data_IF_892721153347
#
_entry.id   IF_892721153347
#
_cell.length_a   1.000
_cell.length_b   1.000
_cell.length_c   1.000
_cell.angle_alpha   90.00
_cell.angle_beta   90.00
_cell.angle_gamma   90.00
#
_symmetry.space_group_name_H-M   'P 1'
#
loop_
_entity.id
_entity.type
_entity.pdbx_description
1 polymer ?
#
# COMPACT_ATOMS: atom_id res chain seq x y z
N UNK A 1 30.69 -11.73 -25.16
CA UNK A 1 30.39 -12.85 -24.30
C UNK A 1 29.50 -12.93 -23.77
N UNK A 2 28.05 -13.97 -23.92
CA UNK A 2 27.23 -13.85 -23.32
C UNK A 2 27.08 -13.98 -21.93
N UNK A 3 26.88 -13.47 -20.99
CA UNK A 3 26.62 -13.44 -19.69
C UNK A 3 25.29 -14.71 -19.25
N UNK A 4 26.04 -15.42 -18.96
CA UNK A 4 24.49 -16.43 -18.57
C UNK A 4 23.73 -15.68 -17.24
N UNK A 5 23.11 -15.52 -17.13
CA UNK A 5 21.88 -14.66 -16.28
C UNK A 5 21.69 -16.34 -14.81
N UNK A 6 22.50 -16.62 -13.96
CA UNK A 6 22.42 -17.47 -12.94
C UNK A 6 20.91 -17.05 -12.11
N UNK A 7 19.83 -16.60 -11.81
CA UNK A 7 19.12 -15.74 -11.10
C UNK A 7 18.85 -16.83 -9.86
N UNK A 8 19.81 -17.43 -9.63
CA UNK A 8 20.12 -18.64 -8.37
C UNK A 8 21.51 -18.36 -7.22
N UNK A 9 22.11 -17.01 -7.18
CA UNK A 9 23.06 -16.82 -6.75
C UNK A 9 23.41 -17.54 -5.15
N UNK A 10 22.37 -17.45 -4.67
CA UNK A 10 21.61 -17.94 -2.98
C UNK A 10 20.92 -19.49 -2.98
N UNK A 11 20.48 -19.81 -4.17
CA UNK A 11 19.41 -20.64 -4.31
C UNK A 11 18.45 -20.36 -4.49
N UNK A 12 17.48 -20.89 -4.38
CA UNK A 12 15.51 -20.95 -4.42
C UNK A 12 15.40 -20.01 -2.89
N UNK A 13 16.30 -19.60 -2.00
CA UNK A 13 16.32 -18.96 -0.75
C UNK A 13 15.35 -17.22 -0.92
N UNK A 14 16.75 -16.34 -1.71
CA UNK A 14 15.91 -15.36 -1.93
C UNK A 14 15.55 -14.91 -2.75
N UNK A 15 14.61 -15.68 -3.77
CA UNK A 15 13.31 -15.60 -4.39
C UNK A 15 12.21 -15.62 -3.45
N UNK A 16 12.04 -16.76 -2.81
CA UNK A 16 11.39 -16.96 -1.69
C UNK A 16 10.93 -15.84 -0.48
N UNK A 17 12.29 -15.21 -0.29
CA UNK A 17 12.55 -14.42 0.80
C UNK A 17 11.75 -13.19 0.42
N UNK A 18 12.02 -12.44 -0.72
CA UNK A 18 11.74 -11.53 -1.74
C UNK A 18 10.63 -11.79 -1.62
N UNK A 19 9.87 -12.96 -2.54
CA UNK A 19 8.50 -13.24 -2.12
C UNK A 19 7.43 -13.11 -1.06
N UNK A 20 8.23 -13.75 0.13
CA UNK A 20 7.37 -13.35 1.35
C UNK A 20 7.12 -12.21 1.68
N UNK A 21 8.47 -10.79 1.61
CA UNK A 21 8.66 -9.50 1.75
C UNK A 21 7.89 -9.12 0.81
N UNK A 22 6.72 -9.28 -0.30
CA UNK A 22 5.88 -8.25 -0.88
C UNK A 22 4.63 -9.30 -0.52
N UNK A 23 4.19 -10.21 0.43
CA UNK A 23 3.12 -10.84 0.88
C UNK A 23 3.56 -9.91 2.04
N UNK A 24 4.33 -9.68 2.89
CA UNK A 24 4.25 -8.82 3.93
C UNK A 24 3.47 -7.40 3.64
N UNK A 25 4.43 -6.67 2.73
CA UNK A 25 3.53 -5.53 2.18
C UNK A 25 2.28 -5.18 1.97
N UNK A 26 2.14 -6.06 1.26
CA UNK A 26 0.57 -6.25 0.49
C UNK A 26 -0.05 -6.76 1.90
N UNK A 27 -0.07 -7.27 2.78
CA UNK A 27 -0.64 -7.83 3.61
C UNK A 27 -1.07 -6.79 4.87
N UNK A 28 -0.30 -5.91 5.41
CA UNK A 28 0.06 -4.64 5.50
C UNK A 28 -0.42 -3.29 5.35
N UNK A 29 0.23 -2.96 4.29
CA UNK A 29 -0.76 -2.24 3.05
C UNK A 29 -2.36 -2.29 2.58
N UNK A 30 -3.18 -3.47 2.46
CA UNK A 30 -4.13 -3.60 2.16
C UNK A 30 -5.18 -3.80 3.68
N UNK A 31 -4.52 -4.14 4.54
CA UNK A 31 -4.93 -4.36 5.75
C UNK A 31 -5.00 -2.14 6.26
N UNK A 32 -4.27 -1.66 6.52
CA UNK A 32 -3.81 -0.05 6.26
C UNK A 32 -5.29 0.45 5.69
N UNK A 33 -5.23 0.53 4.62
CA UNK A 33 -6.12 0.49 3.22
C UNK A 33 -7.51 0.51 3.79
N UNK A 34 -7.81 -1.09 4.52
CA UNK A 34 -9.21 -1.33 4.61
C UNK A 34 -10.06 -0.66 5.70
N UNK A 35 -8.72 -0.61 7.06
CA UNK A 35 -9.10 -0.02 7.76
C UNK A 35 -9.16 1.59 7.50
N UNK A 36 -8.61 2.27 6.96
CA UNK A 36 -8.93 3.56 6.40
C UNK A 36 -10.59 3.99 6.76
N UNK A 37 -11.34 2.75 5.51
CA UNK A 37 -12.21 2.98 5.44
C UNK A 37 -13.37 2.83 6.28
N UNK A 38 -12.93 2.30 7.59
CA UNK A 38 -13.69 2.14 8.86
C UNK A 38 -13.44 3.21 10.11
N UNK A 39 -12.27 3.59 9.92
CA UNK A 39 -12.14 5.04 11.03
C UNK A 39 -12.65 6.20 10.46
N UNK A 40 -12.53 7.27 11.42
CA UNK A 40 -13.25 8.19 11.51
C UNK A 40 -12.32 9.41 10.56
N UNK A 41 -12.59 10.09 10.12
CA UNK A 41 -11.97 10.86 8.52
C UNK A 41 -11.26 11.50 9.05
N UNK A 42 -11.17 12.31 10.26
CA UNK A 42 -9.48 12.90 10.97
C UNK A 42 -8.58 11.44 11.28
N UNK A 43 -8.93 9.89 10.99
CA UNK A 43 -7.40 9.06 11.00
C UNK A 43 -7.34 8.50 9.57
N UNK A 44 -8.23 8.69 8.99
CA UNK A 44 -8.28 8.04 7.15
C UNK A 44 -6.75 8.42 6.92
N UNK A 45 -6.44 9.86 7.02
CA UNK A 45 -5.25 9.99 6.01
C UNK A 45 -3.81 9.51 6.77
N UNK A 46 -3.97 9.33 7.93
CA UNK A 46 -3.18 8.29 8.19
C UNK A 46 -2.70 6.58 8.21
N UNK A 47 -3.88 6.17 7.86
CA UNK A 47 -3.90 5.00 7.40
C UNK A 47 -3.79 4.63 6.08
N UNK A 48 -4.18 5.73 5.15
CA UNK A 48 -4.11 5.44 4.13
C UNK A 48 -2.11 5.77 4.01
N UNK A 49 -2.09 6.72 4.71
CA UNK A 49 -0.17 6.93 4.35
C UNK A 49 0.74 5.55 4.68
N UNK A 50 0.02 4.71 6.25
CA UNK A 50 1.03 4.15 6.09
C UNK A 50 0.69 2.87 5.51
N UNK A 51 -0.62 2.35 4.92
CA UNK A 51 -0.83 1.81 3.99
C UNK A 51 0.05 1.71 2.66
N UNK A 52 0.06 2.81 2.30
CA UNK A 52 0.92 3.29 1.08
C UNK A 52 2.35 2.71 1.43
N UNK A 53 2.83 3.42 2.37
CA UNK A 53 4.31 3.33 2.53
C UNK A 53 4.77 1.50 3.30
N UNK A 54 3.25 1.15 3.60
CA UNK A 54 3.81 -0.73 3.49
C UNK A 54 3.72 -1.51 2.21
N UNK A 55 3.17 -0.82 1.19
CA UNK A 55 2.96 -1.22 -0.18
C UNK A 55 4.63 -1.11 -0.99
N UNK A 56 4.91 0.19 -0.72
CA UNK A 56 5.68 0.88 -1.47
C UNK A 56 7.76 0.24 -0.72
N UNK A 57 7.47 0.15 0.82
CA UNK A 57 8.89 -0.22 1.37
C UNK A 57 8.48 -2.42 1.16
N UNK A 58 7.45 -2.69 0.98
CA UNK A 58 7.59 -4.00 0.61
C UNK A 58 7.90 -4.39 -0.50
N UNK A 59 7.30 -3.57 -1.84
CA UNK A 59 7.55 -3.43 -3.18
C UNK A 59 9.16 -3.24 -3.51
N UNK A 60 9.39 -2.53 -2.82
CA UNK A 60 11.22 -2.21 -2.64
C UNK A 60 11.83 -2.86 -2.43
N UNK A 61 11.28 -3.51 -1.49
CA UNK A 61 12.31 -3.99 -0.55
C UNK A 61 12.41 -5.69 -0.97
N UNK A 62 11.27 -6.20 -1.91
CA UNK A 62 11.35 -7.45 -2.88
C UNK A 62 12.10 -7.12 -3.75
N UNK A 63 12.05 -6.20 -4.57
CA UNK A 63 12.54 -5.75 -5.73
C UNK A 63 14.52 -6.34 -5.55
N UNK A 64 15.35 -5.36 -4.12
CA UNK A 64 16.45 -5.47 -3.69
C UNK A 64 16.87 -6.87 -3.71
N UNK A 65 16.03 -7.53 -2.82
CA UNK A 65 15.95 -8.73 -2.05
C UNK A 65 16.28 -9.58 -3.02
N UNK A 66 15.15 -9.67 -4.78
CA UNK A 66 15.39 -10.39 -5.68
C UNK A 66 16.96 -10.13 -6.32
N UNK A 67 17.08 -9.05 -6.60
CA UNK A 67 18.63 -8.66 -7.39
C UNK A 67 19.92 -9.07 -6.49
N UNK A 68 20.01 -9.07 -5.09
CA UNK A 68 20.67 -9.78 -4.26
C UNK A 68 20.88 -11.11 -4.66
N UNK A 69 19.64 -11.55 -4.95
CA UNK A 69 19.98 -13.39 -5.60
C UNK A 69 20.58 -13.03 -6.98
N UNK A 70 20.13 -12.54 -7.87
CA UNK A 70 21.08 -12.02 -8.73
C UNK A 70 22.25 -12.13 -9.35
N UNK A 71 23.43 -12.90 -8.90
CA UNK A 71 24.77 -12.70 -9.20
C UNK A 71 24.94 -12.58 -10.72
N UNK A 72 25.63 -11.51 -11.39
CA UNK A 72 26.51 -11.49 -12.96
C UNK A 72 27.58 -11.99 -12.20
N UNK A 73 27.84 -13.02 -12.27
CA UNK A 73 29.28 -14.16 -12.18
C UNK A 73 29.58 -13.15 -13.33
N UNK A 74 30.75 -12.78 -12.66
CA UNK A 74 32.29 -11.48 -13.21
C UNK A 74 31.98 -10.13 -13.26
N UNK A 75 31.29 -9.49 -12.59
CA UNK A 75 31.12 -8.10 -12.23
C UNK A 75 30.74 -7.42 -10.79
N UNK A 76 31.56 -6.97 -10.24
CA UNK A 76 30.84 -6.13 -8.64
C UNK A 76 30.14 -5.52 -9.22
N UNK A 77 28.87 -5.33 -8.72
CA UNK A 77 27.75 -4.42 -8.95
C UNK A 77 27.29 -3.60 -8.07
N UNK A 78 28.00 -1.93 -8.07
CA UNK A 78 27.87 -1.12 -7.36
C UNK A 78 26.20 -0.48 -7.18
N UNK A 79 25.96 -0.13 -6.10
CA UNK A 79 24.73 0.48 -6.14
C UNK A 79 24.60 2.27 -5.62
N UNK A 80 24.07 3.16 -6.59
CA UNK A 80 24.17 3.92 -6.08
C UNK A 80 23.14 3.94 -4.89
N UNK A 81 23.56 4.87 -3.81
CA UNK A 81 22.78 4.65 -2.89
C UNK A 81 21.25 6.14 -2.68
N UNK A 82 21.46 7.15 -3.47
CA UNK A 82 20.50 8.21 -3.89
C UNK A 82 19.92 8.16 -4.39
N UNK A 83 19.90 7.28 -5.81
CA UNK A 83 18.99 6.75 -7.23
C UNK A 83 18.58 5.52 -6.48
N UNK A 84 18.77 5.07 -5.66
CA UNK A 84 18.16 3.85 -4.99
C UNK A 84 16.86 4.01 -3.92
N UNK A 85 17.50 5.19 -2.65
CA UNK A 85 16.57 5.79 -2.41
C UNK A 85 15.34 6.68 -2.77
N UNK A 86 15.70 7.04 -3.97
CA UNK A 86 14.89 7.81 -5.02
C UNK A 86 14.03 6.60 -4.99
N UNK A 87 14.38 5.77 -5.73
CA UNK A 87 13.41 4.79 -6.35
C UNK A 87 12.05 4.37 -5.00
N UNK A 88 12.77 4.30 -3.33
CA UNK A 88 12.10 3.97 -2.42
C UNK A 88 11.06 5.09 -2.57
N UNK A 89 11.18 6.31 -2.40
CA UNK A 89 10.63 7.49 -2.46
C UNK A 89 9.69 7.59 -3.18
N UNK A 90 9.77 7.35 -4.78
CA UNK A 90 9.30 7.25 -6.03
C UNK A 90 7.95 6.47 -5.87
N UNK A 91 8.11 5.11 -5.57
CA UNK A 91 7.22 3.96 -4.91
C UNK A 91 6.28 4.38 -3.89
N UNK A 92 6.69 5.24 -2.91
CA UNK A 92 5.65 5.30 -2.04
C UNK A 92 4.90 6.53 -2.54
N UNK A 93 5.42 7.46 -2.76
CA UNK A 93 4.58 8.51 -3.32
C UNK A 93 3.21 8.52 -4.58
N UNK A 94 4.27 7.34 -5.67
CA UNK A 94 3.20 7.35 -6.70
C UNK A 94 1.98 5.84 -5.96
N UNK A 95 2.62 5.39 -5.11
CA UNK A 95 1.67 3.97 -4.87
C UNK A 95 0.60 5.05 -4.00
N UNK A 96 0.68 5.94 -2.99
CA UNK A 96 0.20 7.00 -1.94
C UNK A 96 -0.68 7.52 -2.86
N UNK A 97 -0.13 8.30 -4.22
CA UNK A 97 -1.39 9.00 -4.91
C UNK A 97 -2.50 7.66 -4.88
N UNK A 98 -2.44 6.94 -5.66
CA UNK A 98 -3.45 5.94 -5.73
C UNK A 98 -4.23 5.27 -5.23
N UNK A 99 -3.34 4.71 -3.89
CA UNK A 99 -4.24 4.68 -2.38
C UNK A 99 -4.67 5.50 -2.27
N UNK A 100 -4.50 6.83 -2.52
CA UNK A 100 -5.24 8.08 -1.84
C UNK A 100 -6.70 8.33 -2.63
N UNK A 101 -6.51 8.32 -4.16
CA UNK A 101 -7.67 8.24 -5.14
C UNK A 101 -8.20 7.18 -4.49
N UNK A 102 -8.47 6.56 -4.30
CA UNK A 102 -8.99 4.72 -4.24
C UNK A 102 -9.51 4.99 -2.60
N UNK A 103 -8.51 5.22 -1.79
CA UNK A 103 -8.76 5.91 -1.02
C UNK A 103 -10.15 6.85 0.27
N UNK A 104 -10.47 7.98 -0.78
CA UNK A 104 -11.56 9.09 -0.88
C UNK A 104 -12.56 8.67 -1.91
N UNK A 105 -12.35 7.95 -3.36
CA UNK A 105 -13.06 8.26 -4.07
C UNK A 105 -14.10 6.94 -4.37
N UNK A 106 -13.15 5.67 -3.82
CA UNK A 106 -13.81 4.71 -3.85
C UNK A 106 -13.02 3.53 -4.92
N UNK A 107 -13.52 2.25 -4.26
CA UNK A 107 -12.85 1.16 -5.14
C UNK A 107 -13.78 0.56 -6.21
N UNK A 108 -14.21 1.74 -6.93
CA UNK A 108 -15.07 1.20 -7.97
C UNK A 108 -14.87 2.22 -9.42
N UNK A 109 -15.07 1.70 -10.54
CA UNK A 109 -15.41 2.44 -11.89
C UNK A 109 -13.46 3.43 -12.04
N UNK A 110 -13.93 4.49 -12.27
CA UNK A 110 -12.75 5.52 -12.97
C UNK A 110 -11.72 5.82 -11.77
N UNK A 111 -12.03 5.87 -10.14
CA UNK A 111 -11.14 6.26 -8.91
C UNK A 111 -9.87 4.58 -9.16
N UNK A 112 -10.46 3.64 -9.03
CA UNK A 112 -10.02 2.27 -9.17
C UNK A 112 -8.70 1.76 -10.69
N UNK A 113 -9.49 2.59 -11.48
CA UNK A 113 -8.74 2.41 -13.06
C UNK A 113 -7.48 3.56 -12.72
N UNK A 114 -7.90 4.58 -12.27
CA UNK A 114 -6.85 6.00 -12.15
C UNK A 114 -5.89 5.42 -10.93
N UNK A 115 -6.37 4.90 -9.87
CA UNK A 115 -5.18 4.65 -8.51
C UNK A 115 -4.62 4.01 -9.01
N UNK A 116 -4.94 2.24 -9.65
CA UNK A 116 -4.69 1.25 -9.72
C UNK A 116 -3.58 2.13 -10.85
N UNK A 117 -3.65 2.38 -11.68
CA UNK A 117 -2.64 2.79 -12.96
C UNK A 117 -1.64 3.78 -12.48
N UNK A 118 -1.67 4.33 -11.61
CA UNK A 118 -0.47 5.78 -11.34
C UNK A 118 0.02 4.76 -10.04
N UNK A 119 -0.80 4.01 -9.33
CA UNK A 119 -0.11 2.84 -8.56
C UNK A 119 1.12 1.93 -9.56
N UNK A 120 0.62 1.46 -10.54
CA UNK A 120 1.35 0.39 -11.23
C UNK A 120 2.69 0.79 -11.72
N UNK A 121 1.89 1.79 -12.33
CA UNK A 121 3.53 2.95 -12.67
C UNK A 121 4.35 3.19 -11.77
N UNK A 122 4.09 3.40 -10.76
CA UNK A 122 4.96 3.77 -9.59
C UNK A 122 5.59 2.63 -9.26
N UNK A 123 5.40 1.54 -9.25
CA UNK A 123 5.97 0.40 -8.99
C UNK A 123 6.91 -0.63 -10.18
N UNK A 124 6.63 -0.04 -11.32
CA UNK A 124 7.23 -0.04 -12.97
C UNK A 124 8.67 0.57 -13.27
N UNK A 125 8.06 2.29 -12.60
CA UNK A 125 9.11 3.25 -12.55
C UNK A 125 9.96 2.41 -11.08
N UNK A 126 10.10 2.52 -10.32
CA UNK A 126 10.90 2.49 -9.18
C UNK A 126 11.45 0.66 -9.57
N UNK A 127 11.00 -0.37 -9.89
CA UNK A 127 11.83 -1.51 -10.67
C UNK A 127 12.88 -1.29 -11.56
N UNK A 128 12.54 0.26 -12.57
CA UNK A 128 13.38 0.76 -13.25
C UNK A 128 14.49 1.46 -13.06
N UNK A 129 14.29 2.51 -12.18
CA UNK A 129 14.68 3.61 -11.99
C UNK A 129 15.71 2.54 -10.64
N UNK A 130 15.47 1.98 -9.83
CA UNK A 130 15.87 1.20 -9.42
C UNK A 130 17.80 -0.19 -10.03
N UNK A 131 16.98 -0.88 -10.69
CA UNK A 131 17.69 -1.04 -12.31
C UNK A 131 18.74 0.02 -12.60
N UNK A 132 18.34 1.38 -13.01
CA UNK A 132 19.60 2.59 -13.16
C UNK A 132 20.55 2.58 -12.12
N UNK A 133 20.07 2.40 -11.05
CA UNK A 133 20.86 2.75 -10.23
C UNK A 133 22.04 1.43 -9.95
N UNK A 134 21.79 0.51 -10.51
CA UNK A 134 23.35 -0.57 -10.00
C UNK A 134 24.30 -0.09 -11.50
N UNK A 135 25.58 0.60 -11.34
CA UNK A 135 26.48 0.16 -11.67
C UNK A 135 27.23 -1.02 -11.44
N UNK A 136 28.01 -1.69 -13.33
CA UNK A 136 28.24 -2.25 -13.66
C UNK A 136 29.29 -2.10 -14.69
N UNK A 137 30.03 -2.81 -15.18
CA UNK A 137 31.08 -2.96 -16.72
C UNK A 137 30.09 -3.43 -17.70
N UNK A 138 29.36 -2.85 -18.13
CA UNK A 138 28.54 -3.38 -18.95
C UNK A 138 27.54 -2.16 -19.89
N UNK A 139 26.49 -2.92 -20.34
CA UNK A 139 25.34 -1.94 -20.78
C UNK A 139 23.77 -3.10 -20.70
N UNK A 140 22.37 -2.41 -20.20
CA UNK A 140 21.22 -3.32 -20.54
C UNK A 140 21.12 -3.59 -22.10
N UNK A 141 20.31 -3.86 -22.58
CA UNK A 141 19.49 -4.18 -23.49
C UNK A 141 18.60 -4.33 -22.96
N UNK A 142 17.44 -3.42 -23.25
CA UNK A 142 15.86 -3.58 -23.24
C UNK A 142 15.13 -4.42 -24.27
N UNK A 143 13.94 -5.17 -24.22
CA UNK A 143 13.47 -5.71 -25.31
C UNK A 143 11.75 -4.71 -24.74
N UNK A 144 11.44 -3.71 -25.83
CA UNK A 144 10.71 -2.89 -25.53
C UNK A 144 8.75 -3.79 -25.34
N UNK A 145 8.99 -4.65 -26.13
CA UNK A 145 7.85 -5.88 -25.99
C UNK A 145 7.74 -6.30 -24.46
N UNK A 146 8.61 -6.62 -23.89
CA UNK A 146 8.68 -7.65 -22.59
C UNK A 146 8.82 -6.13 -21.51
N UNK A 147 8.87 -5.00 -21.81
CA UNK A 147 9.22 -4.01 -20.71
C UNK A 147 7.19 -3.42 -20.87
N UNK A 148 7.08 -3.24 -21.80
CA UNK A 148 5.29 -2.93 -21.99
C UNK A 148 4.49 -4.42 -21.41
N UNK A 149 4.96 -5.73 -21.14
CA UNK A 149 4.37 -6.37 -20.69
C UNK A 149 4.26 -6.65 -19.33
N UNK A 150 5.73 -6.22 -18.73
CA UNK A 150 6.10 -6.29 -17.15
C UNK A 150 4.59 -4.62 -16.37
N UNK A 151 5.30 -3.59 -17.30
CA UNK A 151 4.33 -2.74 -16.62
C UNK A 151 2.79 -3.14 -17.21
N UNK A 152 2.11 -3.64 -17.52
CA UNK A 152 0.93 -4.39 -18.08
C UNK A 152 0.47 -5.06 -16.54
N UNK A 153 1.16 -5.58 -16.30
CA UNK A 153 1.54 -6.66 -15.26
C UNK A 153 1.32 -6.20 -13.89
N UNK A 154 2.18 -4.57 -13.21
CA UNK A 154 2.29 -3.99 -12.50
C UNK A 154 1.14 -3.21 -12.80
N UNK A 155 0.56 -2.79 -13.21
CA UNK A 155 -1.03 -1.90 -13.35
C UNK A 155 -2.14 -2.92 -13.22
N UNK A 156 -2.31 -4.57 -13.65
CA UNK A 156 -3.28 -5.39 -13.13
C UNK A 156 -3.02 -5.99 -12.14
N UNK A 157 -1.71 -5.97 -11.66
CA UNK A 157 -1.23 -6.05 -9.90
C UNK A 157 -1.77 -5.22 -9.00
N UNK A 158 -1.27 -3.62 -9.37
CA UNK A 158 -2.01 -2.59 -8.20
C UNK A 158 -3.68 -2.50 -8.50
N UNK A 159 -4.20 -2.84 -9.55
CA UNK A 159 -5.33 -2.56 -9.50
C UNK A 159 -6.39 -3.41 -8.53
N UNK A 160 -5.87 -4.90 -9.27
CA UNK A 160 -6.08 -6.15 -8.06
C UNK A 160 -5.91 -5.76 -6.63
N UNK A 161 -5.15 -5.40 -6.37
CA UNK A 161 -4.45 -4.87 -5.03
C UNK A 161 -5.83 -3.50 -4.08
N UNK A 162 -5.78 -3.11 -5.03
CA UNK A 162 -6.55 -1.16 -4.76
C UNK A 162 -8.22 -2.23 -4.58
N UNK A 163 -8.52 -3.13 -5.70
CA UNK A 163 -10.22 -3.40 -5.62
C UNK A 163 -9.90 -4.44 -4.67
N UNK A 164 -8.98 -5.07 -4.31
CA UNK A 164 -9.04 -5.89 -2.59
C UNK A 164 -9.35 -5.42 -1.67
N UNK A 165 -8.50 -4.03 -1.48
CA UNK A 165 -8.77 -3.37 0.04
C UNK A 165 -9.75 -2.71 -0.05
N UNK A 166 -10.65 -2.50 -0.90
CA UNK A 166 -12.10 -2.11 -1.05
C UNK A 166 -13.54 -2.93 -1.04
N UNK A 167 -12.89 -4.79 -1.11
CA UNK A 167 -14.12 -5.32 -0.98
C UNK A 167 -13.48 -6.15 -0.47
N UNK A 168 -12.32 -6.76 0.20
CA UNK A 168 -12.03 -7.86 1.28
C UNK A 168 -12.55 -7.47 2.79
N UNK A 169 -13.20 -7.97 3.34
CA UNK A 169 -13.66 -7.62 4.79
C UNK A 169 -13.09 -9.47 5.34
N UNK A 170 -11.99 -8.99 6.42
CA UNK A 170 -11.78 -10.49 7.29
C UNK A 170 -10.09 -10.77 6.56
N UNK A 171 -9.65 -12.38 7.46
CA UNK A 171 -8.09 -12.02 7.23
C UNK A 171 -7.88 -12.84 6.12
N UNK A 172 -8.79 -14.06 5.88
CA UNK A 172 -9.18 -15.23 4.92
C UNK A 172 -8.68 -14.45 3.47
N UNK A 173 -10.00 -13.05 2.85
CA UNK A 173 -9.65 -13.14 2.07
C UNK A 173 -8.23 -11.67 1.54
N UNK A 174 -7.59 -11.27 3.00
CA UNK A 174 -6.55 -10.22 2.94
C UNK A 174 -5.16 -11.00 2.61
N UNK A 175 -5.19 -12.74 3.16
CA UNK A 175 -4.24 -13.26 3.11
C UNK A 175 -4.34 -13.59 1.81
N UNK A 176 -5.34 -14.11 0.65
CA UNK A 176 -5.61 -14.62 -0.44
C UNK A 176 -4.66 -13.00 -1.67
N UNK A 177 -5.38 -12.28 -1.28
CA UNK A 177 -5.21 -10.81 -1.81
C UNK A 177 -3.36 -10.66 -1.52
N UNK A 178 -2.92 -11.02 -0.35
CA UNK A 178 -1.35 -10.63 -0.14
C UNK A 178 -0.67 -11.56 -0.36
N UNK A 179 -1.50 -12.87 -1.01
CA UNK A 179 -0.34 -13.92 -1.89
C UNK A 179 -0.22 -13.62 -3.19
N UNK A 180 -1.68 -13.01 -4.03
CA UNK A 180 -1.95 -12.82 -5.20
C UNK A 180 -0.98 -11.69 -5.38
N UNK A 181 -0.78 -10.70 -4.73
CA UNK A 181 -0.46 -9.80 -4.64
C UNK A 181 1.57 -9.89 -4.81
N UNK A 182 1.89 -10.63 -3.82
CA UNK A 182 3.40 -11.15 -3.82
C UNK A 182 3.27 -11.87 -5.31
N UNK A 183 2.89 -12.93 -6.02
CA UNK A 183 2.73 -13.63 -6.96
C UNK A 183 2.63 -12.39 -8.56
N UNK A 184 2.10 -11.34 -8.43
CA UNK A 184 2.19 -10.37 -9.39
C UNK A 184 3.31 -9.72 -9.44
N UNK A 185 3.92 -9.01 -8.50
CA UNK A 185 4.66 -7.99 -7.92
C UNK A 185 6.17 -9.10 -8.59
N UNK A 186 6.22 -10.24 -7.83
CA UNK A 186 7.35 -11.14 -8.23
C UNK A 186 7.28 -11.36 -9.71
N UNK A 187 6.23 -11.73 -10.07
CA UNK A 187 6.19 -12.24 -11.97
C UNK A 187 6.45 -10.71 -12.82
N UNK A 188 5.69 -9.54 -12.10
CA UNK A 188 6.50 -8.13 -13.02
C UNK A 188 7.84 -8.38 -12.85
N UNK A 189 8.66 -8.47 -11.40
CA UNK A 189 10.15 -8.20 -11.77
C UNK A 189 10.60 -9.21 -12.09
N UNK A 190 10.54 -10.65 -12.30
CA UNK A 190 11.38 -11.67 -13.36
C UNK A 190 10.67 -11.34 -14.74
N UNK A 191 9.89 -10.90 -15.02
CA UNK A 191 9.17 -10.31 -16.63
C UNK A 191 9.99 -9.33 -16.64
N UNK A 192 10.51 -8.10 -16.23
CA UNK A 192 11.38 -7.37 -16.03
C UNK A 192 12.54 -7.51 -16.16
N UNK A 193 13.37 -9.12 -15.62
CA UNK A 193 14.73 -9.40 -15.49
C UNK A 193 14.53 -10.24 -17.03
N UNK A 194 13.11 -10.14 -17.35
CA UNK A 194 13.53 -11.36 -18.60
C UNK A 194 13.92 -10.38 -20.30
N UNK A 195 13.43 -9.27 -20.53
CA UNK A 195 13.26 -8.21 -20.97
C UNK A 195 14.65 -8.05 -20.75
N UNK A 196 15.58 -8.13 -19.89
CA UNK A 196 17.01 -7.77 -19.89
C UNK A 196 17.95 -8.82 -20.85
N UNK A 197 18.94 -7.78 -21.57
CA UNK A 197 19.84 -8.68 -22.19
C UNK A 197 21.35 -8.04 -21.80
N UNK A 198 22.37 -8.32 -21.02
CA UNK A 198 23.31 -8.12 -20.43
C UNK A 198 24.52 -8.40 -21.66
N UNK A 199 25.31 -7.22 -22.15
CA UNK A 199 26.18 -7.13 -23.12
C UNK A 199 27.42 -6.36 -21.86
N UNK A 200 28.52 -7.76 -21.56
CA UNK A 200 29.52 -7.52 -20.85
C UNK A 200 30.65 -6.62 -21.90
N UNK A 201 31.42 -5.76 -21.89
CA UNK A 201 32.70 -5.06 -22.82
C UNK A 201 33.87 -6.25 -22.06
N UNK A 202 34.53 -6.76 -22.99
CA UNK A 202 35.27 -7.70 -23.17
C UNK A 202 36.86 -7.09 -21.73
N UNK A 203 37.12 -8.76 -21.07
CA UNK A 203 38.57 -8.75 -20.62
C UNK A 203 38.40 -7.76 -19.33
N UNK A 204 38.06 -8.42 -17.99
CA UNK A 204 37.86 -7.40 -17.31
C UNK A 204 38.69 -8.57 -16.43
N UNK A 205 40.33 -8.45 -16.50
CA UNK A 205 41.31 -8.88 -15.73
C UNK A 205 40.61 -9.09 -14.01
N UNK A 206 40.19 -10.04 -13.31
CA UNK A 206 39.44 -10.15 -11.76
C UNK A 206 40.68 -9.76 -10.90
N UNK A 207 40.79 -8.87 -10.48
CA UNK A 207 40.92 -8.61 -9.53
C UNK A 207 39.40 -8.83 -8.57
N UNK A 208 39.09 -10.19 -8.05
CA UNK A 208 38.12 -10.33 -7.50
C UNK A 208 38.14 -9.78 -5.99
N UNK A 209 37.56 -8.25 -6.28
CA UNK A 209 36.42 -8.30 -4.54
C UNK A 209 35.08 -8.58 -4.66
N UNK A 210 34.93 -9.27 -3.96
CA UNK A 210 33.18 -9.88 -3.77
C UNK A 210 32.50 -8.60 -3.81
N UNK A 211 31.17 -9.11 -4.33
CA UNK A 211 29.85 -8.25 -4.32
C UNK A 211 30.09 -7.33 -2.66
N UNK A 212 29.60 -6.05 -2.64
CA UNK A 212 29.87 -5.91 -1.62
C UNK A 212 28.09 -6.12 -0.76
N UNK A 213 27.61 -6.98 -0.73
CA UNK A 213 26.30 -7.22 -0.03
C UNK A 213 26.59 -6.50 1.45
N UNK A 214 27.85 -5.57 2.13
CA UNK A 214 27.68 -5.20 2.62
C UNK A 214 27.18 -3.89 2.83
N UNK A 215 27.18 -3.31 1.72
CA UNK A 215 26.23 -2.00 1.20
C UNK A 215 24.83 -2.01 1.18
N UNK A 216 24.08 -2.82 1.00
CA UNK A 216 22.94 -3.58 0.76
C UNK A 216 22.09 -3.57 1.75
N UNK A 217 22.36 -4.54 2.63
CA UNK A 217 22.13 -5.02 4.17
C UNK A 217 21.76 -3.41 4.65
N UNK A 218 22.52 -2.74 4.99
CA UNK A 218 22.19 -1.23 5.80
C UNK A 218 20.89 -1.01 5.50
N UNK A 219 21.00 -0.73 3.72
CA UNK A 219 20.19 0.22 2.92
C UNK A 219 18.65 -0.41 3.14
N UNK A 220 18.31 -2.00 3.67
CA UNK A 220 17.42 -2.53 3.27
C UNK A 220 16.64 -2.39 5.16
N UNK A 221 17.83 -2.37 5.83
CA UNK A 221 17.23 -1.83 7.45
C UNK A 221 15.99 -0.64 7.85
N UNK A 222 16.26 -0.02 7.58
CA UNK A 222 15.11 1.26 7.37
C UNK A 222 13.42 0.40 6.95
N UNK A 223 13.56 0.09 5.42
CA UNK A 223 12.21 -0.01 4.96
C UNK A 223 11.63 -1.49 6.15
N UNK A 224 12.17 -2.46 6.26
CA UNK A 224 12.29 -3.26 7.05
C UNK A 224 12.09 -3.12 8.18
N UNK A 225 12.48 -1.95 9.31
CA UNK A 225 11.80 -1.35 10.38
C UNK A 225 10.47 -0.68 10.38
N UNK A 226 10.26 0.12 9.25
CA UNK A 226 9.02 0.65 8.98
C UNK A 226 8.07 -0.46 8.44
N UNK A 227 8.24 -1.87 7.96
CA UNK A 227 7.22 -2.57 8.21
C UNK A 227 6.93 -3.58 9.38
N UNK A 228 8.12 -3.65 10.17
CA UNK A 228 7.77 -4.30 11.46
C UNK A 228 6.90 -3.51 12.50
N UNK A 229 6.88 -2.36 12.12
CA UNK A 229 6.19 -1.41 12.81
C UNK A 229 4.64 -0.91 12.27
N UNK A 230 4.67 -1.11 11.41
CA UNK A 230 3.56 -1.08 10.32
C UNK A 230 2.42 -2.47 10.76
N UNK A 231 3.73 -3.44 10.85
CA UNK A 231 2.76 -4.62 11.64
C UNK A 231 2.18 -4.89 12.94
N UNK A 232 3.56 -4.23 13.85
CA UNK A 232 3.21 -3.88 15.40
C UNK A 232 1.93 -2.69 15.36
N UNK A 233 1.85 -2.03 14.63
CA UNK A 233 0.65 -0.86 14.04
C UNK A 233 -0.80 -2.09 14.06
N UNK A 234 -0.99 -2.54 13.18
CA UNK A 234 -1.83 -3.57 12.68
C UNK A 234 -2.07 -4.50 13.61
N UNK A 235 -1.39 -5.52 14.31
CA UNK A 235 -1.28 -5.81 15.50
C UNK A 235 -1.44 -5.86 17.10
N UNK A 236 -1.71 -4.85 17.28
CA UNK A 236 -1.57 -4.13 18.62
C UNK A 236 -2.96 -3.25 18.70
N UNK A 237 -3.86 -2.75 17.18
CA UNK A 237 -4.78 -2.63 17.06
C UNK A 237 -6.51 -3.09 17.76
N UNK A 238 -6.14 -4.48 17.33
CA UNK A 238 -7.56 -5.00 18.11
C UNK A 238 -7.48 -5.49 19.72
N UNK A 239 -6.19 -5.24 20.18
CA UNK A 239 -5.68 -5.12 21.87
C UNK A 239 -5.77 -3.87 22.45
N UNK A 240 -6.09 -2.79 21.51
CA UNK A 240 -6.62 -1.05 22.05
C UNK A 240 -7.85 -0.95 22.09
N UNK A 241 -8.64 -1.68 21.05
CA UNK A 241 -9.88 -1.41 20.83
C UNK A 241 -10.43 -2.19 21.80
N UNK A 242 -10.13 -3.39 22.22
CA UNK A 242 -10.54 -4.25 23.18
C UNK A 242 -10.06 -3.81 24.68
N UNK A 243 -9.44 -3.04 24.67
CA UNK A 243 -8.71 -1.88 26.64
C UNK A 243 -9.80 -0.96 26.28
N UNK A 244 -10.86 -0.77 25.44
CA UNK A 244 -11.90 0.16 25.79
C UNK A 244 -13.41 -0.55 26.22
N UNK A 245 -13.65 -1.70 26.54
CA UNK A 245 -15.24 -2.06 27.38
C UNK A 245 -15.21 -0.41 28.13
N UNK A 246 -16.34 0.26 27.88
CA UNK A 246 -17.04 0.82 29.03
C UNK A 246 -16.66 2.08 28.88
N UNK A 247 -16.86 3.04 28.49
CA UNK A 247 -18.24 3.97 28.58
C UNK A 247 -19.43 3.85 28.06
N UNK A 248 -20.38 3.14 28.74
CA UNK A 248 -21.44 2.82 28.49
C UNK A 248 -21.99 4.41 28.66
N UNK A 249 -22.53 4.67 27.95
CA UNK A 249 -23.51 5.90 28.60
C UNK A 249 -24.26 5.62 29.84
N UNK A 250 -24.24 6.74 30.93
CA UNK A 250 -24.60 6.26 32.39
C UNK A 250 -25.92 5.86 31.93
N UNK A 251 -26.67 4.95 32.49
CA UNK A 251 -27.93 4.51 32.00
C UNK A 251 -28.61 5.77 32.92
N UNK A 252 -30.01 6.31 32.40
CA UNK A 252 -30.88 7.64 32.85
C UNK A 252 -30.70 7.45 33.97
N UNK A 253 -30.53 8.53 35.35
CA UNK A 253 -30.63 8.25 36.48
C UNK A 253 -32.07 8.17 36.90
N UNK A 254 -32.09 6.93 37.50
CA UNK A 254 -33.03 6.49 37.90
C UNK A 254 -34.09 7.83 38.81
N UNK A 255 -35.16 8.21 38.79
CA UNK A 255 -35.38 9.21 39.67
C UNK A 255 -35.30 9.09 40.90
N UNK A 256 -34.87 9.99 41.95
CA UNK A 256 -34.41 9.18 43.39
C UNK A 256 -35.79 9.41 44.10
N UNK A 257 -35.87 8.17 44.90
CA UNK A 257 -36.90 7.99 45.67
C UNK A 257 -36.90 8.86 46.47
N UNK A 258 -38.50 9.96 46.50
CA UNK A 258 -38.76 10.94 47.07
C UNK A 258 -39.26 12.10 46.01
N UNK A 259 -39.41 12.30 44.85
CA UNK A 259 -40.20 13.38 44.42
C UNK A 259 -41.44 13.16 44.32
N UNK A 260 -42.48 13.77 45.30
CA UNK A 260 -43.92 13.84 45.17
C UNK A 260 -44.14 13.87 43.17
N UNK A 261 -45.01 13.44 42.85
CA UNK A 261 -45.39 12.86 41.59
C UNK A 261 -46.78 14.65 40.98
N UNK A 262 -46.98 15.59 41.86
CA UNK A 262 -47.05 16.67 41.74
C UNK A 262 -46.27 17.86 41.40
N UNK A 263 -44.86 17.66 41.02
CA UNK A 263 -43.96 18.22 40.64
C UNK A 263 -43.71 18.11 38.85
N UNK A 264 -44.13 17.53 38.09
CA UNK A 264 -44.15 17.01 36.74
C UNK A 264 -44.75 17.23 36.26
N UNK A 265 -46.44 17.29 36.66
CA UNK A 265 -47.40 17.86 36.06
C UNK A 265 -47.55 19.47 36.26
N UNK A 266 -46.93 20.15 36.80
CA UNK A 266 -46.71 21.25 36.90
C UNK A 266 -45.67 22.45 35.64
N UNK A 267 -44.83 21.66 35.51
CA UNK A 267 -44.15 22.10 34.00
C UNK A 267 -44.90 21.90 32.75
N UNK A 268 -45.49 20.99 32.54
CA UNK A 268 -46.20 21.06 31.34
C UNK A 268 -47.24 21.82 30.72
N UNK A 269 -47.82 22.94 31.77
CA UNK A 269 -49.01 23.42 31.04
C UNK A 269 -49.03 25.28 31.91
N UNK A 270 -47.82 25.87 31.30
CA UNK A 270 -47.76 27.11 30.75
C UNK A 270 -47.11 27.19 29.26
N UNK A 271 -48.25 27.45 28.34
CA UNK A 271 -48.79 28.23 27.20
C UNK A 271 -49.77 28.74 26.93
N UNK A 272 -49.68 29.75 26.93
CA UNK A 272 -51.10 30.40 26.96
C UNK A 272 -51.11 31.36 25.78
N UNK A 273 -52.38 30.79 24.93
CA UNK A 273 -52.67 31.58 23.85
C UNK A 273 -52.85 33.16 23.86
N UNK A 274 -52.92 33.80 22.42
CA UNK A 274 -54.01 34.06 21.98
C UNK A 274 -53.82 35.43 20.98
N UNK A 275 -54.15 35.20 19.31
CA UNK A 275 -54.79 36.33 18.88
C UNK A 275 -54.97 35.80 17.32
N UNK A 276 -56.52 35.95 17.51
CA UNK A 276 -57.42 35.47 15.65
C UNK A 276 -57.74 36.56 14.92
N UNK A 277 -58.03 35.87 13.47
CA UNK A 277 -58.93 36.32 12.50
C UNK A 277 -57.75 37.55 11.48
N UNK A 278 -57.88 37.04 10.31
CA UNK A 278 -58.78 36.99 8.82
C UNK A 278 -58.62 36.31 7.84
N UNK A 279 -60.17 35.74 7.43
CA UNK A 279 -60.29 35.50 6.30
C UNK A 279 -60.21 35.96 4.96
N UNK A 280 -59.62 35.72 4.24
CA UNK A 280 -59.99 36.25 2.44
C UNK A 280 -59.74 35.47 1.60
N UNK A 281 -60.88 35.25 0.91
CA UNK A 281 -61.55 33.98 0.15
C UNK A 281 -61.35 34.83 -1.34
N UNK A 282 -60.56 34.38 -2.11
CA UNK A 282 -60.88 34.01 -3.51
C UNK A 282 -60.26 33.91 -4.82
N UNK A 283 -60.81 33.07 -5.42
CA UNK A 283 -60.70 32.35 -7.19
C UNK A 283 -59.16 32.17 -7.96
N UNK A 284 -59.40 30.94 -8.64
CA UNK A 284 -58.57 30.36 -9.31
C UNK A 284 -58.63 31.08 -10.62
N UNK A 285 -57.51 31.22 -11.81
CA UNK A 285 -57.82 32.21 -12.97
C UNK A 285 -56.47 30.73 -13.95
N UNK A 286 -56.40 30.58 -15.11
CA UNK A 286 -56.14 30.03 -16.07
C UNK A 286 -55.41 31.11 -16.60
N UNK A 287 -54.46 30.83 -16.36
CA UNK A 287 -53.63 30.50 -18.07
C UNK A 287 -52.17 29.90 -18.66
#
# INVERSE_FOLDING_TARGET
MHGTVDGFGYGAVTPLVAFLMACLGGALGLRCITRSLLVTHARRPAWLALGAAALGCGTWTMHFIAMMGFSIQQAPVHYDEPVTYASLGLAVVMVGVGVFIVGYRGATGAPLFTGGTVTGLGVASMHYLGMAGMRFHGSFAYSTPKVVASVAIAVAAATAALWAAGRGRGLLPSVGASVLMGVAVSGMHYMAMAALSVHLDGTAETTADAPDASTLVPMLLGPLVLLVLAGVVVLLEPMLVLRHPDRAPAPPALPAPGVPAAALAAHQHRHPDSRPVRQGARTPQNR
#
